data_IF_158160121752
#
_entry.id   IF_158160121752
#
_cell.length_a   1.000
_cell.length_b   1.000
_cell.length_c   1.000
_cell.angle_alpha   90.00
_cell.angle_beta   90.00
_cell.angle_gamma   90.00
#
_symmetry.space_group_name_H-M   'P 1'
#
loop_
_entity.id
_entity.type
_entity.pdbx_description
1 polymer ?
#
# COMPACT_ATOMS: atom_id res chain seq x y z
N UNK A 1 -2.55 8.22 -10.84
CA UNK A 1 -4.35 7.14 -9.92
C UNK A 1 -4.39 7.85 -9.15
N UNK A 2 -5.69 8.67 -8.91
CA UNK A 2 -6.76 9.17 -7.63
C UNK A 2 -6.13 8.39 -6.65
N UNK A 3 -6.64 8.75 -5.59
CA UNK A 3 -7.20 8.11 -4.35
C UNK A 3 -9.23 8.30 -4.41
N UNK A 4 -9.26 7.76 -3.79
CA UNK A 4 -11.06 7.81 -3.63
C UNK A 4 -11.36 9.65 -3.96
N UNK A 5 -12.01 10.18 -4.05
CA UNK A 5 -12.62 11.40 -4.48
C UNK A 5 -12.81 12.19 -2.41
N UNK A 6 -12.44 13.34 -2.53
CA UNK A 6 -12.27 13.92 -0.92
C UNK A 6 -14.01 13.67 -0.81
N UNK A 7 -14.01 13.67 0.03
CA UNK A 7 -13.34 14.03 1.43
C UNK A 7 -12.37 12.55 2.13
N UNK A 8 -12.48 11.34 1.37
CA UNK A 8 -12.43 10.26 1.99
C UNK A 8 -11.18 9.29 2.47
N UNK A 9 -10.03 9.33 1.49
CA UNK A 9 -8.72 9.02 1.84
C UNK A 9 -8.23 10.16 3.04
N UNK A 10 -7.06 9.09 4.33
CA UNK A 10 -6.43 10.22 4.87
C UNK A 10 -5.30 9.04 5.21
N UNK A 11 -4.14 10.00 6.05
CA UNK A 11 -3.16 9.24 6.39
C UNK A 11 -2.99 9.76 7.67
N UNK A 12 -3.04 9.14 9.02
CA UNK A 12 -2.33 9.38 10.45
C UNK A 12 -1.46 8.30 10.74
N UNK A 13 -0.04 8.85 11.00
CA UNK A 13 0.87 8.15 11.25
C UNK A 13 2.01 9.37 12.49
N UNK A 14 2.34 8.08 13.29
CA UNK A 14 3.28 8.94 14.14
C UNK A 14 5.21 7.87 13.79
N UNK A 15 5.70 9.09 13.73
CA UNK A 15 7.00 8.77 13.31
C UNK A 15 7.88 8.86 14.27
N UNK A 16 9.12 8.15 14.87
CA UNK A 16 10.24 8.42 15.64
C UNK A 16 11.69 8.27 14.75
N UNK A 17 12.07 8.85 15.65
CA UNK A 17 13.64 8.19 15.18
C UNK A 17 14.53 9.69 14.23
N UNK A 18 14.83 9.10 13.35
CA UNK A 18 15.73 10.03 12.29
C UNK A 18 14.53 10.86 11.42
N UNK A 19 13.68 10.84 11.37
CA UNK A 19 12.18 11.74 10.98
C UNK A 19 11.41 11.27 12.74
N UNK A 20 11.21 12.88 13.53
CA UNK A 20 10.52 12.60 14.47
C UNK A 20 9.13 13.83 14.32
N UNK A 21 7.79 13.40 13.77
CA UNK A 21 7.06 14.42 13.10
C UNK A 21 5.72 12.89 12.92
N UNK A 22 4.68 14.36 13.13
CA UNK A 22 3.31 13.24 12.95
C UNK A 22 2.89 13.27 11.48
N UNK A 23 2.18 12.27 11.22
CA UNK A 23 1.75 12.75 9.27
C UNK A 23 0.36 12.70 9.86
N UNK A 24 -0.71 13.68 9.36
CA UNK A 24 -1.87 14.00 8.97
C UNK A 24 -2.13 14.45 7.88
N UNK A 25 -2.39 13.46 6.99
CA UNK A 25 -2.72 14.19 5.90
C UNK A 25 -4.14 13.61 5.67
N UNK A 26 -4.98 14.64 4.47
CA UNK A 26 -6.28 14.34 4.28
C UNK A 26 -6.00 14.44 2.37
N UNK A 27 -7.42 13.83 1.97
CA UNK A 27 -7.18 13.33 0.36
C UNK A 27 -6.86 14.71 -0.27
N UNK A 28 -6.69 16.34 0.06
CA UNK A 28 -6.54 16.98 -0.54
C UNK A 28 -4.76 17.21 -0.88
N UNK A 29 -4.67 16.70 0.27
CA UNK A 29 -2.86 16.71 0.74
C UNK A 29 -1.82 15.44 -0.01
N UNK A 30 -2.75 14.75 -0.20
CA UNK A 30 -2.07 13.33 -0.64
C UNK A 30 -2.41 12.72 -1.90
N UNK A 31 -1.25 12.07 -2.66
CA UNK A 31 -1.88 11.13 -3.45
C UNK A 31 -1.48 9.43 -3.39
N UNK A 32 -2.65 8.56 -4.13
CA UNK A 32 -2.35 7.24 -3.30
C UNK A 32 -2.71 6.49 -4.62
N UNK A 33 -2.10 5.30 -4.15
CA UNK A 33 -2.49 4.43 -5.10
C UNK A 33 -2.35 3.19 -4.70
N UNK A 34 -3.34 1.89 -4.83
CA UNK A 34 -3.85 1.09 -4.46
C UNK A 34 -3.74 -0.04 -5.21
N UNK A 35 -3.08 -1.25 -5.46
CA UNK A 35 -2.95 -2.30 -6.49
C UNK A 35 -3.19 -4.06 -5.85
N UNK A 36 -3.39 -5.00 -6.50
CA UNK A 36 -2.18 -6.57 -6.59
C UNK A 36 -0.97 -5.80 -6.09
N UNK A 37 -0.31 -6.54 -5.39
CA UNK A 37 1.39 -6.87 -5.42
C UNK A 37 1.46 -7.44 -6.99
N UNK A 38 2.71 -7.24 -7.40
CA UNK A 38 3.71 -7.78 -8.62
C UNK A 38 3.12 -9.14 -8.75
N UNK A 39 3.54 -9.92 -7.46
CA UNK A 39 3.43 -11.15 -7.65
C UNK A 39 1.97 -11.67 -7.24
N UNK A 40 0.82 -10.92 -7.59
CA UNK A 40 -0.52 -11.59 -7.40
C UNK A 40 -1.15 -11.60 -6.24
N UNK A 41 0.18 -11.97 -4.93
CA UNK A 41 -0.22 -12.21 -3.82
C UNK A 41 -0.37 -11.26 -3.04
N UNK A 42 -1.93 -10.91 -2.62
CA UNK A 42 -1.89 -9.74 -1.36
C UNK A 42 -2.01 -8.19 -2.36
N UNK A 43 -2.37 -7.40 -1.28
CA UNK A 43 -1.83 -6.16 -2.50
C UNK A 43 -1.02 -4.92 -1.78
N UNK A 44 -0.75 -3.94 -1.96
CA UNK A 44 0.07 -3.09 -2.29
C UNK A 44 -0.81 -1.84 -2.14
N UNK A 45 -0.55 -0.68 -1.12
CA UNK A 45 -1.09 0.74 -1.23
C UNK A 45 0.30 1.62 -0.55
N UNK A 46 -0.08 2.80 -1.46
CA UNK A 46 1.32 3.85 -1.10
C UNK A 46 0.78 4.92 -1.04
N UNK A 47 1.47 5.72 -0.42
CA UNK A 47 0.54 7.12 -0.32
C UNK A 47 1.88 8.22 -0.36
N UNK A 48 1.26 9.53 -0.98
CA UNK A 48 2.71 10.67 -0.82
C UNK A 48 1.93 12.09 -0.80
N UNK A 49 2.41 12.51 0.44
CA UNK A 49 2.45 14.02 0.77
C UNK A 49 3.42 14.37 1.50
N UNK A 50 3.37 15.69 1.80
CA UNK A 50 4.45 16.58 2.10
C UNK A 50 4.32 16.69 4.04
N UNK A 51 5.38 16.70 4.56
CA UNK A 51 5.21 16.79 5.99
C UNK A 51 6.95 17.60 6.30
N UNK A 52 6.72 18.13 7.24
CA UNK A 52 7.96 18.86 7.72
C UNK A 52 8.80 19.20 6.35
N UNK A 53 8.41 20.17 5.60
CA UNK A 53 9.20 20.06 4.44
C UNK A 53 9.36 19.04 3.65
N UNK A 54 9.13 17.76 3.56
CA UNK A 54 9.86 16.93 2.66
C UNK A 54 8.60 16.35 2.30
N UNK A 55 8.97 15.42 1.39
CA UNK A 55 7.69 14.86 0.37
C UNK A 55 8.04 13.19 0.87
N UNK A 56 7.37 12.33 1.68
CA UNK A 56 7.54 11.48 1.83
C UNK A 56 6.74 10.44 0.98
N UNK A 57 6.46 9.01 0.84
CA UNK A 57 6.15 8.34 0.51
C UNK A 57 5.80 6.87 1.17
N UNK A 58 4.40 6.65 1.57
CA UNK A 58 4.36 5.82 2.65
C UNK A 58 3.88 4.29 1.71
N UNK A 59 4.82 3.56 1.30
CA UNK A 59 3.80 2.16 1.19
C UNK A 59 4.22 0.73 2.16
N UNK A 60 2.49 0.15 2.12
CA UNK A 60 2.18 -0.57 2.53
C UNK A 60 2.04 -1.92 1.54
N UNK A 61 2.65 -2.89 2.49
CA UNK A 61 2.08 -4.30 1.54
C UNK A 61 1.55 -5.38 1.91
N UNK A 62 0.72 -5.88 2.27
CA UNK A 62 0.38 -7.07 2.46
C UNK A 62 0.10 -8.40 1.73
N UNK A 63 0.92 -8.84 2.08
CA UNK A 63 1.58 -10.40 1.05
C UNK A 63 -0.04 -11.67 0.95
N UNK A 64 -0.12 -11.49 2.34
CA UNK A 64 -1.58 -12.52 3.29
C UNK A 64 -3.28 -11.71 2.50
N UNK A 65 -3.15 -10.54 2.30
CA UNK A 65 -4.55 -9.82 2.22
C UNK A 65 -5.32 -10.41 0.76
N UNK A 66 -6.12 -11.37 0.88
CA UNK A 66 -7.31 -11.83 -0.14
C UNK A 66 -8.39 -9.87 -0.86
N UNK A 67 -8.51 -9.95 -1.60
CA UNK A 67 -9.46 -9.04 -2.22
C UNK A 67 -10.70 -9.29 -0.94
N UNK A 68 -11.20 -8.40 -0.78
CA UNK A 68 -12.31 -7.84 0.26
C UNK A 68 -12.37 -8.30 1.73
N UNK A 69 -10.99 -9.00 2.03
CA UNK A 69 -10.94 -9.43 3.45
C UNK A 69 -11.00 -8.92 4.63
N UNK A 70 -11.87 -8.99 5.17
CA UNK A 70 -11.67 -8.10 6.43
C UNK A 70 -11.51 -8.74 7.71
N UNK A 71 -10.04 -8.66 8.44
CA UNK A 71 -9.48 -9.36 9.61
C UNK A 71 -8.41 -8.88 10.30
N UNK A 72 -7.94 -8.76 11.67
CA UNK A 72 -6.62 -8.48 12.01
C UNK A 72 -5.56 -9.41 12.15
N UNK A 73 -4.27 -8.80 12.73
CA UNK A 73 -3.39 -9.18 12.36
C UNK A 73 -2.74 -9.87 11.26
N UNK A 74 -2.53 -9.02 10.45
CA UNK A 74 -2.29 -8.80 9.08
C UNK A 74 -0.73 -8.54 8.95
N UNK A 75 0.22 -9.12 8.86
CA UNK A 75 1.47 -9.12 8.41
C UNK A 75 1.92 -8.09 7.12
N UNK A 76 2.47 -7.03 7.53
CA UNK A 76 2.65 -5.82 6.91
C UNK A 76 4.46 -5.68 6.00
N UNK A 77 4.78 -5.58 5.36
CA UNK A 77 5.65 -4.45 4.87
C UNK A 77 5.50 -3.06 4.63
N UNK A 78 6.43 -2.48 5.25
CA UNK A 78 6.29 -0.62 5.00
C UNK A 78 7.64 -0.61 4.58
N UNK A 79 7.73 0.20 3.77
CA UNK A 79 8.62 1.40 3.20
C UNK A 79 8.25 2.87 3.58
N UNK A 80 9.04 3.81 3.40
CA UNK A 80 9.32 4.62 3.89
C UNK A 80 9.82 5.37 2.50
N UNK A 81 9.71 6.38 2.36
CA UNK A 81 10.92 6.83 1.00
C UNK A 81 10.68 8.61 1.35
N UNK A 82 11.83 8.36 2.28
CA UNK A 82 12.48 10.87 1.70
C UNK A 82 12.78 11.01 0.85
N UNK A 83 12.15 11.48 -0.13
CA UNK A 83 12.32 12.36 -1.24
C UNK A 83 13.50 12.84 -1.22
N UNK A 84 14.80 12.80 -1.93
CA UNK A 84 16.18 12.86 -2.38
C UNK A 84 16.84 12.73 -0.50
N UNK A 85 16.57 11.90 -0.09
CA UNK A 85 17.20 11.67 1.23
C UNK A 85 17.72 10.23 1.73
N UNK A 86 16.51 9.43 1.20
CA UNK A 86 16.78 7.70 1.49
C UNK A 86 15.46 7.16 1.72
N UNK A 87 15.80 5.36 1.27
CA UNK A 87 14.47 4.51 1.51
C UNK A 87 14.93 3.93 2.71
N UNK A 88 13.75 3.62 3.56
CA UNK A 88 13.62 2.72 5.06
C UNK A 88 13.07 1.74 4.32
N UNK A 89 12.88 0.55 4.62
CA UNK A 89 12.41 -0.67 4.69
C UNK A 89 12.19 -2.10 5.59
N UNK A 90 11.26 -2.37 5.86
CA UNK A 90 11.01 -3.54 7.03
C UNK A 90 11.79 -4.62 6.61
N UNK A 91 12.66 -5.70 7.06
CA UNK A 91 13.45 -6.77 6.70
C UNK A 91 12.23 -7.85 6.91
N UNK A 92 11.41 -7.91 6.14
CA UNK A 92 10.12 -9.06 5.83
C UNK A 92 8.81 -8.56 6.68
N UNK A 93 7.58 -9.63 7.07
CA UNK A 93 6.66 -9.17 7.52
C UNK A 93 6.21 -8.86 8.38
N UNK A 94 7.73 -9.94 9.94
CA UNK A 94 7.69 -9.85 11.05
C UNK A 94 7.50 -8.35 11.93
N UNK A 95 7.50 -7.02 11.10
CA UNK A 95 7.96 -5.67 11.72
C UNK A 95 7.10 -5.17 12.16
N UNK A 96 5.54 -5.35 10.86
CA UNK A 96 4.73 -4.54 11.43
C UNK A 96 3.75 -5.23 10.98
N UNK A 97 2.51 -4.91 11.68
CA UNK A 97 1.10 -5.29 11.19
C UNK A 97 0.16 -4.42 11.52
N UNK A 98 -0.82 -5.10 10.97
CA UNK A 98 -2.14 -4.16 10.76
C UNK A 98 -3.08 -5.30 11.84
N UNK A 99 -3.81 -4.36 12.73
CA UNK A 99 -4.54 -4.49 13.91
C UNK A 99 -5.48 -4.97 13.29
N UNK A 100 -6.14 -4.02 12.17
CA UNK A 100 -7.50 -4.42 12.15
C UNK A 100 -7.56 -3.58 10.11
N UNK A 101 -8.50 -4.49 8.99
CA UNK A 101 -8.44 -4.40 7.78
C UNK A 101 -10.14 -3.96 7.69
N UNK A 102 -10.54 -3.20 7.05
CA UNK A 102 -11.68 -3.15 6.37
C UNK A 102 -11.84 -3.00 5.04
N UNK A 103 -11.98 -3.91 3.79
CA UNK A 103 -12.32 -3.72 2.59
C UNK A 103 -14.04 -3.53 2.55
N UNK A 104 -14.58 -2.49 1.45
CA UNK A 104 -15.74 -2.18 1.07
C UNK A 104 -15.73 -1.84 -0.70
N UNK A 105 -16.71 -2.92 -0.98
CA UNK A 105 -16.77 -3.04 -2.36
C UNK A 105 -17.37 -1.29 -2.87
N UNK A 106 -16.57 -0.94 -4.06
CA UNK A 106 -17.19 0.48 -4.31
C UNK A 106 -17.57 0.18 -5.71
N UNK A 107 -18.90 1.34 -6.06
CA UNK A 107 -19.40 0.99 -7.33
C UNK A 107 -18.91 1.05 -8.42
N UNK A 108 -19.09 0.09 -9.53
CA UNK A 108 -18.37 0.39 -10.59
C UNK A 108 -19.44 1.33 -11.78
N UNK A 109 -18.97 2.03 -12.96
CA UNK A 109 -19.41 2.63 -13.70
C UNK A 109 -20.04 1.48 -14.53
N UNK A 110 -21.38 1.59 -14.83
CA UNK A 110 -21.93 1.20 -15.91
C UNK A 110 -21.40 0.64 -17.41
N UNK A 111 -21.24 -0.83 -18.07
CA UNK A 111 -21.11 -0.86 -19.62
C UNK A 111 -19.38 -1.11 -19.12
N UNK A 112 -18.39 -1.04 -18.41
CA UNK A 112 -16.96 -1.75 -18.28
C UNK A 112 -17.12 -2.93 -17.89
N UNK A 113 -16.79 -3.98 -17.87
CA UNK A 113 -15.65 -5.12 -17.25
C UNK A 113 -15.02 -4.39 -16.17
N UNK A 114 -15.22 -3.90 -14.90
CA UNK A 114 -14.76 -3.70 -13.88
C UNK A 114 -12.98 -3.99 -13.62
N UNK A 115 -12.26 -3.44 -13.02
CA UNK A 115 -11.73 -3.80 -12.32
C UNK A 115 -11.83 -3.42 -11.41
N UNK A 116 -11.97 -4.48 -10.19
CA UNK A 116 -12.75 -4.31 -9.03
C UNK A 116 -12.37 -3.56 -7.50
N UNK A 117 -13.37 -2.51 -7.33
CA UNK A 117 -12.79 -1.44 -6.98
C UNK A 117 -13.23 -1.41 -5.71
N UNK A 118 -12.05 -0.91 -4.37
CA UNK A 118 -12.16 -1.45 -2.87
C UNK A 118 -11.74 -0.30 -2.12
N UNK A 119 -12.76 0.35 -0.99
CA UNK A 119 -11.92 1.34 0.09
C UNK A 119 -11.64 0.42 0.96
N UNK A 120 -10.24 0.95 1.10
CA UNK A 120 -9.66 -0.48 2.42
C UNK A 120 -9.18 1.35 3.36
N UNK A 121 -9.66 0.56 4.68
CA UNK A 121 -9.27 1.22 5.80
C UNK A 121 -8.78 0.04 6.80
N UNK A 122 -7.72 0.52 7.20
CA UNK A 122 -6.32 -0.20 7.99
C UNK A 122 -6.17 0.82 8.80
N UNK A 123 -5.38 0.28 10.17
CA UNK A 123 -4.51 1.00 11.28
C UNK A 123 -3.87 -0.45 11.86
N UNK A 124 -2.46 0.23 12.42
CA UNK A 124 -1.36 -1.10 12.50
C UNK A 124 -0.51 -0.41 13.41
N UNK A 125 0.18 -0.78 13.15
CA UNK A 125 1.66 -0.61 14.20
C UNK A 125 3.20 -1.65 13.75
N UNK A 126 3.97 -0.47 14.04
CA UNK A 126 5.44 -1.59 13.67
C UNK A 126 6.21 -1.74 15.14
N UNK A 127 6.76 -2.97 15.14
CA UNK A 127 7.43 -3.41 16.69
C UNK A 127 9.07 -2.67 16.70
N UNK A 128 9.58 -2.73 15.63
CA UNK A 128 10.61 -2.43 14.98
C UNK A 128 10.53 -1.24 14.12
N UNK A 129 11.79 -0.48 14.35
CA UNK A 129 11.89 0.60 13.09
C UNK A 129 11.90 -0.13 11.77
N UNK A 130 11.59 0.20 10.63
CA UNK A 130 12.23 0.23 9.50
C UNK A 130 13.50 1.23 9.34
N UNK A 131 14.47 0.77 8.77
CA UNK A 131 15.71 1.00 8.52
C UNK A 131 16.41 1.28 7.47
N UNK A 132 17.10 2.54 6.91
CA UNK A 132 18.30 2.88 5.58
C UNK A 132 18.57 1.86 5.20
N UNK A 133 17.89 1.74 3.61
CA UNK A 133 18.81 0.96 2.88
C UNK A 133 20.29 1.02 2.95
N UNK A 134 20.77 2.18 2.69
CA UNK A 134 22.20 2.14 2.32
C UNK A 134 22.82 2.10 3.66
N UNK A 135 23.12 2.25 4.66
CA UNK A 135 23.70 1.93 5.96
C UNK A 135 23.05 1.03 6.93
N UNK A 136 21.67 1.32 7.15
CA UNK A 136 21.09 0.39 8.13
C UNK A 136 21.45 0.92 9.61
N UNK A 137 21.76 2.22 9.46
CA UNK A 137 22.04 2.96 10.94
C UNK A 137 20.87 3.92 10.84
N UNK A 138 20.44 4.83 10.08
CA UNK A 138 18.96 5.49 10.23
C UNK A 138 17.83 4.81 10.30
N UNK A 139 17.26 4.98 11.16
CA UNK A 139 15.83 4.21 11.26
C UNK A 139 14.87 4.52 12.10
N UNK A 140 13.28 4.85 11.07
CA UNK A 140 12.43 5.38 11.50
C UNK A 140 11.00 4.55 12.21
N UNK A 141 11.54 4.64 13.29
CA UNK A 141 9.64 3.96 14.00
C UNK A 141 8.72 4.33 13.37
N UNK A 142 7.83 3.55 12.72
CA UNK A 142 6.13 3.83 12.55
C UNK A 142 5.68 3.51 13.97
N UNK A 143 5.18 3.91 15.25
CA UNK A 143 4.54 3.82 15.95
C UNK A 143 3.47 3.28 16.27
N UNK A 144 2.31 4.05 15.29
CA UNK A 144 1.38 3.25 14.88
C UNK A 144 0.96 4.40 13.78
N UNK A 145 0.00 3.58 12.70
CA UNK A 145 -0.42 4.72 11.02
C UNK A 145 -2.02 3.91 11.06
N UNK A 146 -2.46 4.87 10.47
CA UNK A 146 -4.40 4.96 10.15
C UNK A 146 -4.51 5.01 8.87
N UNK A 147 -5.28 4.39 8.17
CA UNK A 147 -5.23 4.73 6.57
C UNK A 147 -6.17 4.56 6.11
N UNK A 148 -7.10 5.14 4.99
CA UNK A 148 -8.13 4.92 4.18
C UNK A 148 -7.31 5.38 2.55
N UNK A 149 -7.52 4.44 1.52
CA UNK A 149 -7.05 4.42 0.00
C UNK A 149 -8.38 3.97 -0.72
N UNK A 150 -8.02 3.19 -1.85
CA UNK A 150 -8.63 2.75 -2.60
C UNK A 150 -7.39 1.44 -3.45
N UNK A 151 -8.33 0.73 -3.40
CA UNK A 151 -7.29 -0.71 -3.97
C UNK A 151 -8.22 -0.86 -5.36
N UNK A 152 -7.23 -1.26 -6.43
CA UNK A 152 -8.28 -1.67 -7.89
C UNK A 152 -7.72 -2.90 -7.53
N UNK A 153 -7.94 -3.85 -7.40
CA UNK A 153 -8.00 -5.33 -8.06
C UNK A 153 -7.92 -5.09 -9.20
N UNK A 154 -6.98 -5.61 -10.11
CA UNK A 154 -6.87 -6.34 -11.22
C UNK A 154 -7.05 -7.86 -11.29
N UNK A 155 -8.15 -8.50 -11.98
CA UNK A 155 -8.25 -9.57 -12.90
C UNK A 155 -6.94 -10.68 -12.98
N UNK A 156 -6.62 -11.63 -12.49
CA UNK A 156 -5.66 -12.34 -13.14
C UNK A 156 -5.57 -12.56 -14.42
N UNK A 157 -4.53 -12.26 -15.04
CA UNK A 157 -4.90 -11.95 -16.29
C UNK A 157 -4.72 -13.15 -17.23
N UNK A 158 -5.73 -13.80 -18.17
CA UNK A 158 -6.19 -14.72 -18.50
C UNK A 158 -4.73 -15.13 -19.19
N UNK A 159 -4.22 -16.50 -19.00
CA UNK A 159 -3.72 -17.32 -19.58
C UNK A 159 -3.25 -16.66 -21.15
N UNK A 160 -2.37 -16.44 -21.73
CA UNK A 160 -2.27 -16.09 -23.09
C UNK A 160 -3.14 -17.82 -23.36
N UNK A 161 -3.74 -17.36 -24.79
CA UNK A 161 -4.07 -18.70 -25.30
C UNK A 161 -2.84 -19.29 -25.94
N UNK A 162 -2.57 -20.66 -25.34
CA UNK A 162 -1.33 -21.14 -26.19
C UNK A 162 -1.51 -21.03 -27.26
N UNK A 163 -0.49 -20.50 -27.60
CA UNK A 163 -0.03 -20.24 -29.20
C UNK A 163 -0.44 -21.56 -30.49
N UNK A 164 -1.25 -21.44 -31.10
CA UNK A 164 -1.72 -22.20 -31.73
C UNK A 164 -0.47 -23.64 -32.46
N UNK A 165 -0.93 -24.87 -32.74
CA UNK A 165 0.63 -25.27 -32.73
C UNK A 165 0.73 -25.18 -34.37
N UNK A 166 1.91 -24.41 -35.24
CA UNK A 166 1.64 -24.20 -36.54
C UNK A 166 2.03 -25.11 -37.03
N UNK A 167 0.82 -25.24 -38.30
CA UNK A 167 0.28 -26.47 -39.30
C UNK A 167 2.15 -26.98 -39.80
N UNK A 168 1.60 -28.53 -39.48
CA UNK A 168 2.99 -28.67 -40.28
C UNK A 168 2.93 -28.84 -41.60
N UNK A 169 3.66 -28.42 -42.24
CA UNK A 169 3.95 -28.16 -43.92
C UNK A 169 3.89 -29.64 -44.02
N UNK A 170 3.19 -30.55 -44.62
CA UNK A 170 3.87 -31.97 -45.75
C UNK A 170 5.07 -32.00 -46.39
#
# INVERSE_FOLDING_TARGET
VSCLEPPSAYVDARLQGALDTTIHWEAADLTCEGMNRPDRKGLRVSFQGTTAGETLTLVFGMPDLPEGANRGNVPTNVTLIREGRGIYSTQGTQQCALDEVHQVALPTPEGDRPPRRWQIDARGYCLDPVRALSDGRDAILMAHFDFRGMILWEPDALPEPLAAPSPSTP
#
